data_IF_605322585979
#
_entry.id   IF_605322585979
#
_cell.length_a   1.000
_cell.length_b   1.000
_cell.length_c   1.000
_cell.angle_alpha   90.00
_cell.angle_beta   90.00
_cell.angle_gamma   90.00
#
_symmetry.space_group_name_H-M   'P 1'
#
loop_
_entity.id
_entity.type
_entity.pdbx_description
1 polymer ?
#
# COMPACT_ATOMS: atom_id res chain seq x y z
N UNK A 1 6.40 -1.60 -37.66
CA UNK A 1 5.63 -1.57 -36.09
C UNK A 1 5.95 -0.50 -35.73
N UNK A 2 5.35 0.81 -34.83
CA UNK A 2 5.84 2.30 -34.32
C UNK A 2 6.49 1.67 -33.17
N UNK A 3 7.24 2.36 -32.86
CA UNK A 3 8.46 2.58 -31.60
C UNK A 3 7.76 2.68 -30.58
N UNK A 4 6.58 3.14 -30.13
CA UNK A 4 5.83 2.73 -29.26
C UNK A 4 5.15 1.58 -28.52
N UNK A 5 5.01 1.21 -30.05
CA UNK A 5 4.06 -0.69 -29.44
C UNK A 5 4.92 -1.32 -29.31
N UNK A 6 6.49 -1.48 -29.52
CA UNK A 6 7.85 -2.13 -28.95
C UNK A 6 8.28 -1.81 -27.67
N UNK A 7 8.31 -0.75 -27.18
CA UNK A 7 8.61 -0.70 -26.03
C UNK A 7 7.37 -0.88 -24.71
N UNK A 8 5.95 -0.83 -24.96
CA UNK A 8 4.38 -1.40 -24.18
C UNK A 8 5.27 -2.88 -24.37
N UNK A 9 5.21 -3.59 -25.71
CA UNK A 9 5.26 -5.63 -25.17
C UNK A 9 6.78 -5.44 -24.54
N UNK A 10 8.12 -4.96 -24.74
CA UNK A 10 9.34 -5.00 -23.74
C UNK A 10 9.01 -4.83 -22.59
N UNK A 11 7.88 -3.11 -22.10
CA UNK A 11 8.07 -3.28 -20.54
C UNK A 11 6.85 -4.61 -19.89
N UNK A 12 5.84 -4.81 -20.67
CA UNK A 12 5.17 -6.08 -20.39
C UNK A 12 5.66 -7.36 -20.03
N UNK A 13 6.89 -7.57 -20.57
CA UNK A 13 7.42 -8.88 -20.62
C UNK A 13 8.72 -9.09 -19.64
N UNK A 14 9.09 -7.57 -19.69
CA UNK A 14 10.23 -7.47 -18.19
C UNK A 14 9.66 -7.63 -16.89
N UNK A 15 8.68 -7.12 -16.97
CA UNK A 15 7.47 -7.30 -15.63
C UNK A 15 7.03 -8.02 -15.26
N UNK A 16 6.27 -9.25 -16.59
CA UNK A 16 6.35 -10.51 -16.58
C UNK A 16 7.29 -11.76 -15.84
N UNK A 17 8.67 -11.50 -16.60
CA UNK A 17 9.61 -12.13 -16.18
C UNK A 17 9.38 -13.13 -17.13
N UNK A 18 10.65 -14.15 -17.16
CA UNK A 18 11.18 -14.83 -18.44
C UNK A 18 9.98 -16.49 -17.71
N UNK A 19 9.82 -16.75 -16.71
CA UNK A 19 8.86 -17.89 -16.24
C UNK A 19 7.36 -17.74 -16.74
N UNK A 20 7.05 -16.62 -16.66
CA UNK A 20 5.88 -16.37 -17.18
C UNK A 20 5.42 -16.46 -18.35
N UNK A 21 6.09 -15.77 -19.03
CA UNK A 21 6.39 -15.79 -20.42
C UNK A 21 6.63 -17.20 -21.26
N UNK A 22 7.21 -18.03 -20.41
CA UNK A 22 7.25 -19.96 -21.12
C UNK A 22 5.57 -20.05 -20.59
N UNK A 23 5.22 -19.80 -19.17
CA UNK A 23 4.20 -20.68 -19.37
C UNK A 23 2.77 -20.00 -19.86
N UNK A 24 2.95 -19.20 -20.33
CA UNK A 24 1.71 -18.44 -20.78
C UNK A 24 2.07 -19.00 -22.57
N UNK A 25 3.33 -18.61 -22.92
CA UNK A 25 3.53 -19.37 -23.94
C UNK A 25 3.07 -20.88 -24.44
N UNK A 26 3.24 -21.62 -23.54
CA UNK A 26 3.38 -22.97 -23.59
C UNK A 26 1.82 -23.28 -23.43
N UNK A 27 0.86 -22.31 -23.58
CA UNK A 27 -0.50 -22.77 -23.02
C UNK A 27 -1.08 -22.21 -24.27
N UNK A 28 -0.58 -22.08 -25.91
CA UNK A 28 -0.96 -21.72 -26.91
C UNK A 28 -0.12 -22.89 -27.61
N UNK A 29 0.64 -23.51 -27.89
CA UNK A 29 1.46 -24.53 -28.26
C UNK A 29 2.21 -24.04 -29.67
N UNK A 30 2.24 -25.33 -30.39
CA UNK A 30 3.28 -24.80 -31.69
C UNK A 30 3.86 -23.93 -32.01
N UNK A 31 3.66 -22.61 -32.68
CA UNK A 31 4.79 -22.02 -32.92
C UNK A 31 4.81 -20.96 -32.20
N UNK A 32 3.46 -20.53 -31.82
CA UNK A 32 3.87 -19.69 -30.27
C UNK A 32 4.59 -19.89 -28.91
N UNK A 33 4.90 -21.29 -28.60
CA UNK A 33 5.43 -21.46 -27.67
C UNK A 33 7.44 -21.46 -28.09
N UNK A 34 7.57 -21.32 -28.93
CA UNK A 34 8.75 -21.63 -29.40
C UNK A 34 9.04 -19.89 -29.59
N UNK A 35 8.17 -18.93 -30.40
CA UNK A 35 8.26 -17.76 -30.40
C UNK A 35 8.50 -17.33 -28.62
N UNK A 36 8.02 -17.66 -27.68
CA UNK A 36 7.79 -17.18 -26.16
C UNK A 36 9.02 -17.96 -25.45
N UNK A 37 9.28 -18.97 -26.01
CA UNK A 37 10.51 -19.60 -25.32
C UNK A 37 11.73 -18.51 -25.39
N UNK A 38 11.76 -18.30 -27.12
CA UNK A 38 12.60 -17.48 -27.75
C UNK A 38 12.77 -16.01 -26.92
N UNK A 39 11.79 -15.66 -26.62
CA UNK A 39 11.65 -13.88 -26.28
C UNK A 39 11.73 -14.19 -24.53
N UNK A 40 11.61 -15.45 -24.31
CA UNK A 40 11.66 -15.52 -22.42
C UNK A 40 13.49 -15.82 -22.27
N UNK A 41 13.68 -16.24 -23.21
CA UNK A 41 15.30 -16.34 -23.52
C UNK A 41 15.84 -14.95 -23.47
N UNK A 42 15.40 -13.82 -24.50
CA UNK A 42 15.99 -12.51 -24.31
C UNK A 42 15.88 -11.83 -23.35
N UNK A 43 14.39 -12.03 -22.63
CA UNK A 43 14.16 -11.50 -21.17
C UNK A 43 14.92 -12.06 -20.07
N UNK A 44 15.42 -13.37 -20.01
CA UNK A 44 16.17 -13.68 -19.00
C UNK A 44 17.92 -13.23 -19.38
N UNK A 45 18.40 -12.99 -20.69
CA UNK A 45 19.70 -12.52 -21.26
C UNK A 45 19.85 -10.70 -20.59
N UNK A 46 18.75 -10.27 -20.73
CA UNK A 46 18.88 -8.84 -20.53
C UNK A 46 18.39 -8.77 -18.99
N UNK A 47 17.31 -9.19 -18.39
CA UNK A 47 17.70 -9.31 -16.76
C UNK A 47 18.68 -9.55 -16.22
N UNK A 48 19.79 -9.85 -16.47
CA UNK A 48 21.64 -9.97 -16.12
C UNK A 48 21.89 -8.46 -15.71
N UNK A 49 21.45 -7.59 -16.87
CA UNK A 49 22.19 -5.75 -17.00
C UNK A 49 21.74 -5.45 -15.86
N UNK A 50 22.78 -4.62 -15.41
CA UNK A 50 22.51 -3.90 -14.03
C UNK A 50 21.61 -2.30 -14.16
N UNK A 51 21.35 -1.82 -15.01
CA UNK A 51 20.92 -0.63 -15.15
C UNK A 51 19.20 -1.29 -15.84
N UNK A 52 18.19 -0.25 -15.08
CA UNK A 52 16.82 -0.99 -15.81
C UNK A 52 16.44 -0.37 -16.90
N UNK A 53 17.20 1.27 -16.78
CA UNK A 53 17.06 1.92 -18.34
C UNK A 53 17.66 0.98 -19.51
N UNK A 54 18.96 0.46 -19.37
CA UNK A 54 19.59 0.01 -20.55
C UNK A 54 18.75 -1.63 -20.71
N UNK A 55 17.72 -2.35 -19.47
CA UNK A 55 16.79 -3.60 -19.73
C UNK A 55 16.33 -3.58 -21.26
N UNK A 56 15.19 -2.07 -21.24
CA UNK A 56 14.00 -1.75 -22.28
C UNK A 56 14.64 -1.84 -23.41
N UNK A 57 16.22 -1.01 -23.17
CA UNK A 57 16.26 -0.54 -24.75
C UNK A 57 17.33 -1.99 -25.27
N UNK A 58 17.97 -2.67 -24.67
CA UNK A 58 18.38 -4.09 -25.22
C UNK A 58 17.27 -4.79 -25.63
N UNK A 59 16.10 -5.09 -24.56
CA UNK A 59 15.27 -5.81 -24.96
C UNK A 59 14.49 -5.08 -26.30
N UNK A 60 14.26 -4.01 -26.32
CA UNK A 60 13.16 -3.26 -27.93
C UNK A 60 14.74 -3.87 -28.93
N UNK A 61 15.54 -3.90 -29.09
CA UNK A 61 16.64 -3.79 -30.31
C UNK A 61 16.40 -5.36 -30.43
N UNK A 62 16.62 -5.98 -29.36
CA UNK A 62 16.21 -7.70 -29.68
C UNK A 62 15.12 -7.81 -30.18
N UNK A 63 14.22 -7.52 -29.69
CA UNK A 63 12.61 -7.56 -29.96
C UNK A 63 12.44 -7.22 -32.04
N UNK A 64 13.01 -6.17 -32.05
CA UNK A 64 13.21 -5.64 -33.18
C UNK A 64 13.91 -6.50 -34.42
N UNK A 65 14.16 -7.09 -34.13
CA UNK A 65 14.97 -7.81 -35.20
C UNK A 65 14.66 -9.37 -35.32
N UNK A 66 13.41 -10.01 -34.80
CA UNK A 66 12.54 -11.27 -34.90
C UNK A 66 11.55 -10.85 -36.10
N UNK A 67 11.36 -11.65 -36.50
CA UNK A 67 10.52 -11.86 -38.11
C UNK A 67 9.45 -11.34 -38.14
N UNK A 68 8.46 -11.17 -38.61
CA UNK A 68 7.05 -10.17 -38.85
C UNK A 68 5.94 -11.07 -38.49
N UNK A 69 6.04 -12.45 -38.83
CA UNK A 69 5.34 -13.73 -38.49
C UNK A 69 5.32 -13.47 -37.11
N UNK A 70 6.47 -13.56 -35.75
CA UNK A 70 6.59 -13.97 -34.71
C UNK A 70 5.97 -12.55 -33.81
N UNK A 71 5.74 -11.37 -34.41
CA UNK A 71 4.69 -10.36 -34.01
C UNK A 71 3.60 -10.54 -33.61
N UNK A 72 2.84 -11.13 -34.19
CA UNK A 72 1.69 -11.56 -33.84
C UNK A 72 1.21 -12.20 -33.14
N UNK A 73 1.89 -13.48 -32.75
CA UNK A 73 2.56 -14.04 -31.29
C UNK A 73 2.64 -13.14 -30.54
N UNK A 74 3.72 -12.51 -30.60
CA UNK A 74 3.89 -11.14 -29.29
C UNK A 74 2.83 -10.46 -28.80
N UNK A 75 1.86 -9.91 -29.51
CA UNK A 75 0.95 -8.95 -29.11
C UNK A 75 0.25 -9.78 -28.54
N UNK A 76 -0.52 -11.29 -29.31
CA UNK A 76 -1.35 -12.05 -28.64
C UNK A 76 -0.63 -12.63 -27.27
N UNK A 77 0.87 -12.74 -26.83
CA UNK A 77 1.29 -13.30 -26.03
C UNK A 77 1.19 -12.21 -24.86
N UNK A 78 1.48 -10.68 -25.24
CA UNK A 78 1.03 -9.96 -24.38
C UNK A 78 -0.44 -9.49 -24.08
N UNK A 79 -1.49 -9.96 -24.62
CA UNK A 79 -2.71 -9.24 -24.46
C UNK A 79 -3.37 -10.18 -23.31
N UNK A 80 -2.46 -11.55 -23.72
CA UNK A 80 -2.58 -12.53 -22.49
C UNK A 80 -2.14 -12.28 -20.87
N UNK A 81 -0.97 -12.28 -21.05
CA UNK A 81 0.05 -11.45 -20.38
C UNK A 81 -0.99 -10.62 -18.94
N UNK A 82 -1.49 -9.12 -20.18
CA UNK A 82 -1.86 -7.98 -19.04
C UNK A 82 -3.47 -8.75 -19.16
N UNK A 83 -4.53 -9.46 -19.22
CA UNK A 83 -5.30 -10.11 -18.48
C UNK A 83 -5.10 -10.87 -17.71
N UNK A 84 -3.90 -11.77 -17.45
CA UNK A 84 -3.54 -12.69 -16.45
C UNK A 84 -2.95 -11.58 -14.92
N UNK A 85 -2.56 -10.45 -15.18
CA UNK A 85 -2.11 -9.84 -14.12
C UNK A 85 -2.82 -8.75 -13.93
N UNK A 86 -4.12 -8.30 -14.66
CA UNK A 86 -5.54 -7.85 -14.00
C UNK A 86 -6.20 -8.63 -13.61
N UNK A 87 -6.32 -10.23 -13.95
CA UNK A 87 -7.40 -10.90 -12.96
C UNK A 87 -6.52 -11.26 -11.49
N UNK A 88 -5.58 -11.52 -11.10
CA UNK A 88 -4.60 -11.26 -10.47
C UNK A 88 -4.47 -10.55 -9.49
N UNK A 89 -4.22 -8.95 -10.03
CA UNK A 89 -5.03 -7.78 -9.29
C UNK A 89 -6.06 -7.45 -9.01
N UNK A 90 -7.35 -8.12 -9.64
CA UNK A 90 -8.44 -8.39 -9.37
C UNK A 90 -8.88 -9.46 -8.04
N UNK A 91 -7.96 -10.40 -7.92
CA UNK A 91 -8.17 -11.72 -7.21
C UNK A 91 -7.43 -10.83 -5.86
N UNK A 92 -6.32 -10.58 -5.76
CA UNK A 92 -6.00 -9.26 -4.65
C UNK A 92 -6.54 -8.50 -3.86
N UNK A 93 -7.16 -7.29 -4.70
CA UNK A 93 -7.94 -6.85 -4.30
C UNK A 93 -9.34 -6.57 -3.88
N UNK A 94 -9.96 -8.38 -4.81
CA UNK A 94 -11.16 -8.83 -3.45
C UNK A 94 -10.96 -9.20 -2.29
N UNK A 95 -9.56 -10.20 -2.52
CA UNK A 95 -8.95 -10.53 -0.94
C UNK A 95 -8.99 -9.53 0.20
N UNK A 96 -8.37 -8.50 -0.03
CA UNK A 96 -8.02 -7.26 0.93
C UNK A 96 -9.19 -7.18 1.33
N UNK A 97 -10.38 -7.02 0.82
CA UNK A 97 -11.83 -6.06 0.77
C UNK A 97 -12.51 -7.48 1.64
N UNK A 98 -12.23 -8.59 1.02
CA UNK A 98 -13.10 -9.66 1.97
C UNK A 98 -12.54 -9.67 3.70
N UNK A 99 -11.26 -9.55 3.69
CA UNK A 99 -10.33 -9.22 5.11
C UNK A 99 -11.26 -7.91 6.07
N UNK A 100 -10.95 -7.27 5.03
CA UNK A 100 -11.78 -5.77 5.67
C UNK A 100 -13.29 -5.74 6.07
N UNK A 101 -13.69 -6.71 5.34
CA UNK A 101 -14.69 -6.83 5.68
C UNK A 101 -15.14 -7.90 6.78
N UNK A 102 -14.82 -8.68 6.85
CA UNK A 102 -14.83 -9.58 8.00
C UNK A 102 -14.52 -9.09 8.94
N UNK A 103 -13.56 -8.21 9.02
CA UNK A 103 -13.02 -7.20 10.19
C UNK A 103 -13.85 -6.40 11.26
N UNK A 104 -14.79 -5.46 9.79
CA UNK A 104 -15.85 -5.01 10.48
C UNK A 104 -17.10 -5.77 10.50
N UNK A 105 -17.11 -6.87 10.40
CA UNK A 105 -18.45 -7.43 10.58
C UNK A 105 -18.00 -7.73 12.32
N UNK A 106 -16.45 -8.25 12.37
CA UNK A 106 -16.31 -8.97 13.64
C UNK A 106 -15.89 -7.30 14.76
N UNK A 107 -16.08 -6.36 14.36
CA UNK A 107 -16.46 -5.21 15.01
C UNK A 107 -17.60 -4.60 15.45
N UNK A 108 -18.60 -4.74 14.12
CA UNK A 108 -19.99 -4.67 14.50
C UNK A 108 -20.99 -6.01 15.39
N UNK A 109 -20.15 -6.62 15.33
CA UNK A 109 -20.83 -8.18 16.27
C UNK A 109 -20.37 -8.07 17.46
N UNK A 110 -18.77 -7.52 18.22
CA UNK A 110 -19.04 -7.10 19.35
C UNK A 110 -19.58 -5.80 19.49
N UNK A 111 -19.64 -4.68 19.10
CA UNK A 111 -20.42 -3.47 19.00
C UNK A 111 -22.57 -3.84 19.48
N UNK A 112 -22.67 -5.22 18.66
CA UNK A 112 -24.19 -5.44 19.07
C UNK A 112 -24.06 -6.66 19.77
N UNK A 113 -23.15 -6.76 20.68
CA UNK A 113 -22.92 -7.66 21.49
C UNK A 113 -24.25 -7.68 22.81
N UNK A 114 -24.73 -8.53 22.95
CA UNK A 114 -25.88 -8.24 23.88
C UNK A 114 -25.34 -7.96 25.53
N UNK A 115 -24.03 -9.05 25.91
CA UNK A 115 -23.37 -8.61 27.01
C UNK A 115 -23.23 -6.56 26.39
N UNK A 116 -23.35 -6.00 27.96
CA UNK A 116 -23.29 -4.18 27.79
C UNK A 116 -21.69 -3.94 28.76
N UNK A 117 -21.16 -5.17 29.14
CA UNK A 117 -19.28 -4.80 29.37
C UNK A 117 -18.94 -5.25 27.94
N UNK A 118 -19.39 -6.11 27.19
CA UNK A 118 -18.29 -6.39 25.70
C UNK A 118 -18.38 -5.35 24.82
N UNK A 119 -19.49 -4.33 24.54
CA UNK A 119 -20.27 -3.90 24.52
C UNK A 119 -19.48 -1.87 24.71
N UNK A 120 -19.50 -2.06 25.86
CA UNK A 120 -19.14 -0.57 26.60
C UNK A 120 -17.01 -0.47 26.40
N UNK A 121 -16.78 -1.93 26.54
CA UNK A 121 -14.97 -1.93 26.79
C UNK A 121 -14.50 -1.17 25.92
N UNK A 122 -14.97 -0.73 24.79
CA UNK A 122 -13.91 -0.17 23.51
C UNK A 122 -14.36 1.38 23.75
N UNK A 123 -15.38 1.85 23.95
CA UNK A 123 -15.60 3.16 24.24
C UNK A 123 -15.48 3.98 25.22
N UNK A 124 -15.06 2.65 26.59
CA UNK A 124 -14.40 2.90 28.17
C UNK A 124 -12.68 3.63 27.55
N UNK A 125 -12.18 2.44 27.06
CA UNK A 125 -10.71 2.50 26.93
C UNK A 125 -10.81 3.64 26.37
N UNK A 126 -11.16 4.08 25.04
CA UNK A 126 -10.71 5.27 24.00
C UNK A 126 -10.83 6.45 25.21
N UNK A 127 -12.23 7.16 26.47
CA UNK A 127 -12.35 7.64 27.18
C UNK A 127 -11.13 7.68 28.10
N UNK A 128 -10.91 7.01 28.61
CA UNK A 128 -9.96 6.36 29.90
C UNK A 128 -8.52 7.00 29.02
N UNK A 129 -8.62 6.76 28.18
CA UNK A 129 -6.81 6.99 27.27
C UNK A 129 -7.24 8.31 27.09
N UNK A 130 -8.30 9.34 26.61
CA UNK A 130 -8.07 10.37 26.61
C UNK A 130 -8.23 11.53 27.72
N UNK A 131 -8.96 10.81 28.89
CA UNK A 131 -8.62 11.84 30.05
C UNK A 131 -7.21 11.03 30.69
N UNK A 132 -6.69 10.20 30.83
CA UNK A 132 -5.02 9.94 31.05
C UNK A 132 -4.31 11.05 30.58
N UNK A 133 -4.37 10.97 28.98
CA UNK A 133 -3.44 12.33 28.22
C UNK A 133 -3.97 13.53 28.77
N UNK A 134 -5.61 14.41 28.68
CA UNK A 134 -5.26 15.18 29.52
C UNK A 134 -4.71 15.05 30.59
N UNK A 135 -5.12 14.52 32.04
CA UNK A 135 -4.34 14.60 32.80
C UNK A 135 -2.87 14.83 32.79
N UNK A 136 -2.55 13.49 32.39
CA UNK A 136 -0.74 14.07 32.44
C UNK A 136 -0.50 15.67 31.85
N UNK A 137 -1.22 16.37 30.30
CA UNK A 137 -0.97 17.54 30.09
C UNK A 137 -0.73 18.58 31.49
N UNK A 138 -2.30 18.57 32.09
CA UNK A 138 -2.17 18.96 33.21
C UNK A 138 -1.93 19.23 34.41
N UNK A 139 -1.13 17.65 34.63
CA UNK A 139 -0.19 17.67 35.68
C UNK A 139 1.23 18.54 35.72
N UNK A 140 1.35 18.07 34.50
CA UNK A 140 3.03 18.55 34.29
C UNK A 140 3.03 20.15 33.50
N UNK A 141 1.62 20.87 32.76
CA UNK A 141 1.80 22.53 32.83
C UNK A 141 1.02 23.07 34.80
N UNK A 142 0.37 22.15 34.87
CA UNK A 142 0.68 23.15 36.47
C UNK A 142 1.85 22.91 37.21
N UNK A 143 2.59 21.55 37.15
CA UNK A 143 3.68 21.56 38.22
C UNK A 143 4.47 22.68 37.60
N UNK A 144 4.54 23.05 36.31
CA UNK A 144 5.60 24.11 35.33
C UNK A 144 5.34 25.45 36.48
N UNK A 145 3.89 25.70 36.54
CA UNK A 145 3.14 26.92 37.12
C UNK A 145 3.59 27.21 38.66
N UNK A 146 3.58 25.71 39.60
CA UNK A 146 4.02 25.51 40.42
C UNK A 146 5.27 25.72 40.83
N UNK A 147 6.09 25.66 39.95
CA UNK A 147 7.55 25.11 40.09
C UNK A 147 7.89 26.92 39.43
N UNK A 148 7.75 28.05 38.73
CA UNK A 148 7.37 29.02 38.07
C UNK A 148 7.69 29.73 39.79
N UNK A 149 6.52 29.37 40.23
CA UNK A 149 5.90 30.40 41.75
C UNK A 149 7.10 29.94 42.94
N UNK A 150 7.06 28.68 43.06
CA UNK A 150 8.25 28.44 44.17
C UNK A 150 9.73 28.91 43.87
N UNK A 151 10.24 29.15 42.59
CA UNK A 151 11.37 29.71 42.15
C UNK A 151 11.22 30.90 42.49
N UNK A 152 10.41 31.79 42.12
CA UNK A 152 9.80 33.01 42.58
C UNK A 152 10.32 33.41 44.37
N UNK A 153 10.03 32.09 45.30
CA UNK A 153 10.07 32.07 46.62
C UNK A 153 11.35 31.80 47.06
N UNK A 154 12.49 31.47 46.02
CA UNK A 154 13.91 31.12 46.86
C UNK A 154 13.77 29.57 46.85
N UNK A 155 12.71 28.87 46.57
CA UNK A 155 13.11 27.11 46.22
C UNK A 155 13.05 26.17 45.17
N UNK A 156 14.26 25.98 44.87
CA UNK A 156 14.95 24.80 43.35
C UNK A 156 13.45 24.01 43.27
N UNK A 157 12.69 24.11 42.76
CA UNK A 157 11.46 23.51 42.14
C UNK A 157 11.36 23.31 40.71
N UNK A 158 11.47 22.39 40.01
CA UNK A 158 11.31 22.43 38.32
C UNK A 158 10.56 21.28 38.26
N UNK A 159 9.73 21.84 36.78
CA UNK A 159 9.01 20.69 36.53
C UNK A 159 9.35 20.34 35.01
N UNK A 160 9.59 19.69 34.27
CA UNK A 160 9.43 19.46 33.08
C UNK A 160 8.10 19.99 32.14
N UNK A 161 8.22 20.46 31.02
CA UNK A 161 7.12 20.64 30.15
C UNK A 161 6.62 19.35 29.65
N UNK A 162 5.27 19.35 29.49
CA UNK A 162 4.50 18.19 28.89
C UNK A 162 5.08 17.82 27.24
N UNK A 163 5.50 16.19 27.19
CA UNK A 163 6.12 15.46 26.35
C UNK A 163 5.19 15.30 25.31
N UNK A 164 5.55 15.89 23.58
CA UNK A 164 4.13 15.87 23.27
C UNK A 164 4.23 13.92 22.36
N UNK A 165 4.93 13.34 22.55
CA UNK A 165 5.01 11.80 22.45
C UNK A 165 4.79 11.08 23.29
N UNK A 166 5.13 11.66 25.22
CA UNK A 166 4.28 11.14 25.67
C UNK A 166 2.80 11.32 25.51
N UNK A 167 2.00 12.60 25.37
CA UNK A 167 0.79 12.91 25.34
C UNK A 167 -0.29 12.12 24.10
N UNK A 168 0.44 11.84 22.99
CA UNK A 168 0.22 11.52 21.65
C UNK A 168 -0.23 9.94 21.98
N UNK A 169 1.04 9.28 22.38
CA UNK A 169 1.30 7.56 23.00
C UNK A 169 -0.11 7.53 23.72
N UNK A 170 -0.10 8.06 24.57
CA UNK A 170 -1.55 8.47 25.71
C UNK A 170 -2.70 8.04 25.28
N UNK A 171 -3.18 9.29 24.00
CA UNK A 171 -4.31 9.60 23.39
C UNK A 171 -4.31 8.45 22.25
N UNK A 172 -3.79 7.72 21.82
CA UNK A 172 -3.72 6.72 20.79
C UNK A 172 -4.36 5.43 20.53
N UNK A 173 -5.25 5.13 21.97
CA UNK A 173 -6.54 4.56 21.80
C UNK A 173 -7.79 5.77 21.79
N UNK A 174 -7.44 6.85 21.59
CA UNK A 174 -8.84 7.46 21.99
C UNK A 174 -8.94 7.67 20.63
N UNK A 175 -7.41 8.21 19.69
CA UNK A 175 -7.47 9.17 18.06
C UNK A 175 -7.87 7.79 17.25
N UNK A 176 -7.57 6.25 17.63
CA UNK A 176 -7.91 5.17 16.69
C UNK A 176 -8.99 5.06 17.01
N UNK A 177 -10.19 4.79 17.91
CA UNK A 177 -11.45 5.09 18.23
C UNK A 177 -12.28 5.83 17.53
N UNK A 178 -11.45 7.18 17.22
CA UNK A 178 -12.39 8.15 16.56
C UNK A 178 -11.87 8.37 14.79
N UNK A 179 -11.14 6.88 14.79
CA UNK A 179 -10.78 6.82 13.17
C UNK A 179 -9.63 7.41 12.70
N UNK A 180 -8.68 7.98 13.79
CA UNK A 180 -7.61 8.41 13.97
C UNK A 180 -6.41 7.27 13.66
N UNK A 181 -6.08 6.95 11.88
CA UNK A 181 -5.53 5.89 11.84
C UNK A 181 -3.71 6.37 11.73
N UNK A 182 -3.63 7.31 10.81
CA UNK A 182 -2.27 8.42 10.37
C UNK A 182 -2.67 9.41 10.36
N UNK A 183 -1.80 10.96 10.23
CA UNK A 183 -1.51 11.68 9.83
C UNK A 183 -1.86 12.30 8.31
N UNK A 184 -1.81 11.22 8.02
CA UNK A 184 -2.11 10.78 6.35
C UNK A 184 -3.85 10.73 5.60
N UNK A 185 -4.23 10.89 7.15
CA UNK A 185 -5.97 10.90 6.75
C UNK A 185 -6.77 12.28 6.84
N UNK A 186 -5.71 13.63 6.43
CA UNK A 186 -5.78 14.90 6.22
C UNK A 186 -5.37 14.54 4.81
N UNK A 187 -6.04 13.69 3.78
CA UNK A 187 -6.67 13.95 2.74
C UNK A 187 -7.56 15.27 2.43
N UNK A 188 -7.34 16.24 1.49
CA UNK A 188 -7.92 17.06 0.67
C UNK A 188 -9.48 16.60 0.58
N UNK A 189 -9.44 15.09 0.29
CA UNK A 189 -10.85 14.73 0.14
C UNK A 189 -11.53 13.98 1.13
N UNK A 190 -12.50 13.87 1.50
CA UNK A 190 -12.98 12.18 2.49
C UNK A 190 -12.64 11.35 1.84
N UNK A 191 -12.37 10.42 2.61
CA UNK A 191 -12.78 8.18 1.93
C UNK A 191 -13.82 8.25 1.47
N UNK A 192 -15.32 9.15 1.38
CA UNK A 192 -16.26 8.79 1.33
C UNK A 192 -16.47 9.58 -0.16
N UNK A 193 -15.48 10.39 -0.54
CA UNK A 193 -16.06 11.40 -1.73
C UNK A 193 -15.24 10.54 -2.91
N UNK A 194 -16.19 10.32 -3.72
CA UNK A 194 -15.43 9.58 -5.41
C UNK A 194 -14.52 10.19 -6.16
N UNK A 195 -13.97 11.06 -5.53
CA UNK A 195 -12.74 12.02 -5.83
C UNK A 195 -11.49 11.07 -6.25
N UNK A 196 -11.27 10.09 -5.42
CA UNK A 196 -10.14 9.36 -5.80
C UNK A 196 -9.95 8.17 -7.13
N UNK A 197 -10.87 8.07 -7.51
CA UNK A 197 -10.93 7.54 -8.85
C UNK A 197 -10.68 8.40 -10.22
N UNK A 198 -10.16 9.40 -10.15
CA UNK A 198 -9.74 10.46 -11.23
C UNK A 198 -8.46 10.78 -11.02
N UNK A 199 -7.31 9.79 -11.39
CA UNK A 199 -5.95 10.56 -11.29
C UNK A 199 -5.45 9.55 -12.22
N UNK A 200 -5.50 9.76 -13.30
CA UNK A 200 -4.40 9.14 -14.39
C UNK A 200 -3.23 9.20 -13.84
N UNK A 201 -2.71 7.73 -13.81
CA UNK A 201 -0.75 7.90 -14.01
C UNK A 201 -0.95 7.27 -15.43
#
# INVERSE_FOLDING_TARGET
>A
MDPVTLTTIASVLLKAGPSLVRTVGGWFGGDAARTADSVAGIVETVNGAINPQDQQRVLEQKLAQLPPEQFVQLESLRVQLEQYQLERQKALLADQQAAHHEQQETIRNGDNATDEYVRQTRPRMARLSLYSSIAYVMLMSLGQQAGAIAAGFGHVFSMPAPDWDISLMLATPALGYLGFRTLDGFARYSKSSKHKAVMPK
#
